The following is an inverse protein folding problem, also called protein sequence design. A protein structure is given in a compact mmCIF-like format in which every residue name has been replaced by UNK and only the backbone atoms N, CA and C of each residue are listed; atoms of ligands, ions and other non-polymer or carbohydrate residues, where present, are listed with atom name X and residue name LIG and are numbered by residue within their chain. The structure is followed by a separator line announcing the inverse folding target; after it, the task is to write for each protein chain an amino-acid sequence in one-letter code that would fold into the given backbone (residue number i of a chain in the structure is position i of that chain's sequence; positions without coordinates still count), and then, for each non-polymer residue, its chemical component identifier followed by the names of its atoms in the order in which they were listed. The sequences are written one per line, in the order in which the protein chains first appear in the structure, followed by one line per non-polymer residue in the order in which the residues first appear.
data_IF_252740860887
#
_entry.id   IF_252740860887
#
_cell.length_a   1.000
_cell.length_b   1.000
_cell.length_c   1.000
_cell.angle_alpha   90.00
_cell.angle_beta   90.00
_cell.angle_gamma   90.00
#
_symmetry.space_group_name_H-M   'P 1'
#
loop_
_entity.id
_entity.type
_entity.pdbx_description
1 polymer ?
#
# COMPACT_ATOMS: atom_id res chain seq x y z
N UNK A 1 -8.87 12.40 -0.52
CA UNK A 1 -8.00 13.22 -0.05
C UNK A 1 -7.10 12.10 -0.25
N UNK A 2 -6.71 11.02 0.10
CA UNK A 2 -5.57 9.46 -0.56
C UNK A 2 -4.99 9.89 -1.95
N UNK A 3 -6.15 10.19 -2.83
CA UNK A 3 -6.31 10.21 -4.15
C UNK A 3 -5.46 11.59 -4.86
N UNK A 4 -6.00 12.77 -4.22
CA UNK A 4 -5.49 14.01 -4.19
C UNK A 4 -3.90 14.05 -3.99
N UNK A 5 -3.54 13.10 -3.06
CA UNK A 5 -2.07 12.83 -2.49
C UNK A 5 -1.72 12.26 -4.29
N UNK A 6 -2.03 11.09 -4.28
CA UNK A 6 -1.25 10.30 -5.33
C UNK A 6 -1.18 11.36 -6.43
N UNK A 7 -2.05 11.87 -6.72
CA UNK A 7 -1.59 13.17 -7.58
C UNK A 7 -0.87 14.06 -7.61
N UNK A 8 -0.57 14.37 -6.28
CA UNK A 8 0.32 15.45 -5.92
C UNK A 8 1.92 15.32 -6.22
N UNK A 9 1.87 13.68 -5.94
CA UNK A 9 3.23 12.68 -6.27
C UNK A 9 3.44 12.30 -7.38
N UNK A 10 2.07 12.17 -8.43
CA UNK A 10 2.52 12.22 -9.60
C UNK A 10 3.04 12.76 -10.31
N UNK A 11 2.41 14.26 -9.75
CA UNK A 11 3.02 15.74 -10.29
C UNK A 11 3.90 16.02 -9.95
N UNK A 12 5.00 15.88 -8.78
CA UNK A 12 6.38 15.60 -8.19
C UNK A 12 7.40 14.83 -9.11
N UNK A 13 6.92 13.12 -9.44
CA UNK A 13 7.21 12.88 -10.33
C UNK A 13 7.74 13.10 -11.49
N UNK A 14 6.60 13.80 -12.01
CA UNK A 14 6.65 14.47 -13.60
C UNK A 14 7.26 15.71 -13.78
N UNK A 15 7.66 16.30 -12.53
CA UNK A 15 8.48 17.57 -12.59
C UNK A 15 9.69 17.02 -12.20
N UNK A 16 10.46 15.80 -11.72
CA UNK A 16 11.38 15.46 -11.20
C UNK A 16 11.85 14.88 -12.77
N UNK A 17 11.42 14.03 -13.31
CA UNK A 17 11.49 13.89 -14.67
C UNK A 17 11.73 14.66 -15.92
N UNK A 18 11.42 15.82 -15.53
CA UNK A 18 11.39 16.84 -16.16
C UNK A 18 12.57 17.40 -16.03
N UNK A 19 12.66 17.91 -14.63
CA UNK A 19 14.16 18.30 -14.36
C UNK A 19 15.45 17.16 -14.76
N UNK A 20 15.45 16.22 -14.70
CA UNK A 20 16.37 15.38 -15.26
C UNK A 20 16.69 15.34 -16.84
N UNK A 21 15.49 15.20 -17.63
CA UNK A 21 15.80 15.55 -18.78
C UNK A 21 16.05 16.64 -19.32
N UNK A 22 15.79 17.93 -18.73
CA UNK A 22 16.73 19.19 -18.76
C UNK A 22 17.73 19.44 -18.75
N UNK A 23 18.25 19.00 -17.98
CA UNK A 23 19.57 18.23 -17.22
C UNK A 23 20.46 17.74 -17.83
N UNK A 24 19.88 16.44 -18.35
CA UNK A 24 20.39 15.93 -19.68
C UNK A 24 20.84 16.58 -20.77
N UNK A 25 19.86 17.43 -21.13
CA UNK A 25 19.80 18.23 -22.27
C UNK A 25 20.87 19.51 -22.37
N UNK A 26 21.05 19.87 -20.99
CA UNK A 26 22.32 21.18 -20.83
C UNK A 26 23.48 20.60 -20.78
N UNK A 27 23.71 18.98 -20.43
CA UNK A 27 24.96 18.31 -20.06
C UNK A 27 25.19 17.81 -21.58
N UNK A 28 24.34 17.47 -22.56
CA UNK A 28 25.03 16.79 -23.38
C UNK A 28 24.25 15.18 -23.55
N UNK A 29 24.08 14.66 -21.92
CA UNK A 29 23.54 13.49 -21.78
C UNK A 29 22.87 12.81 -22.10
N UNK A 30 22.48 12.26 -22.93
CA UNK A 30 21.21 11.43 -24.21
C UNK A 30 20.71 10.20 -22.92
N UNK A 31 21.33 9.47 -22.43
CA UNK A 31 20.79 8.53 -21.73
C UNK A 31 19.74 9.54 -20.09
N UNK A 32 20.16 10.09 -20.33
CA UNK A 32 19.21 10.75 -18.92
C UNK A 32 18.55 11.69 -19.47
N UNK A 33 18.49 12.27 -20.14
CA UNK A 33 17.72 12.40 -21.31
C UNK A 33 16.10 11.95 -21.76
N UNK A 34 16.58 10.79 -22.12
CA UNK A 34 15.66 9.72 -22.28
C UNK A 34 14.87 9.40 -21.16
N UNK A 35 15.82 8.38 -20.08
CA UNK A 35 15.29 8.66 -18.98
C UNK A 35 14.10 9.51 -18.13
N UNK A 36 14.23 10.83 -18.69
CA UNK A 36 13.58 11.95 -17.56
C UNK A 36 12.49 11.82 -18.70
N UNK A 37 12.63 11.83 -19.62
CA UNK A 37 11.69 12.15 -20.93
C UNK A 37 10.33 10.81 -20.44
N UNK A 38 11.16 9.86 -20.61
CA UNK A 38 9.82 8.77 -19.89
C UNK A 38 9.23 8.69 -18.63
N UNK A 39 10.15 8.89 -17.40
CA UNK A 39 9.71 9.34 -16.60
C UNK A 39 8.36 10.54 -16.48
N UNK A 40 8.93 11.35 -17.15
CA UNK A 40 7.56 12.93 -17.33
C UNK A 40 6.73 11.69 -18.10
N UNK A 41 6.56 11.27 -19.34
CA UNK A 41 5.37 11.14 -19.79
C UNK A 41 4.69 9.90 -18.81
N UNK A 42 5.45 8.66 -18.01
CA UNK A 42 4.35 7.86 -17.25
C UNK A 42 3.69 8.67 -16.18
N UNK A 43 4.53 9.28 -15.79
CA UNK A 43 3.81 10.27 -14.56
C UNK A 43 2.77 10.97 -14.95
N UNK A 44 2.73 11.94 -15.95
CA UNK A 44 1.64 12.73 -16.95
C UNK A 44 0.47 11.59 -17.21
N UNK A 45 0.48 10.69 -17.60
CA UNK A 45 -0.25 9.65 -17.90
C UNK A 45 -0.82 8.96 -16.25
N UNK A 46 -0.26 8.89 -15.68
CA UNK A 46 -0.53 8.38 -14.20
C UNK A 46 -1.18 9.75 -13.68
N UNK A 47 -1.20 11.09 -13.83
CA UNK A 47 -1.80 12.13 -13.40
C UNK A 47 -3.29 11.94 -14.00
N UNK A 48 -3.78 12.05 -15.33
CA UNK A 48 -4.80 11.94 -16.02
C UNK A 48 -5.42 10.35 -15.85
N UNK A 49 -4.59 9.38 -15.62
CA UNK A 49 -5.41 7.86 -14.61
C UNK A 49 -6.40 8.54 -13.53
N UNK A 50 -5.46 8.90 -12.79
CA UNK A 50 -5.92 9.56 -11.18
C UNK A 50 -7.08 10.39 -11.30
N UNK A 51 -6.92 11.56 -12.27
CA UNK A 51 -8.04 12.39 -12.06
C UNK A 51 -9.49 11.97 -12.67
N UNK A 52 -9.51 10.76 -13.38
CA UNK A 52 -10.63 10.16 -14.10
C UNK A 52 -10.77 9.32 -13.04
N UNK A 53 -10.23 8.81 -12.00
CA UNK A 53 -10.25 7.73 -11.16
C UNK A 53 -10.92 8.64 -9.83
N UNK A 54 -10.82 9.78 -9.43
CA UNK A 54 -10.94 11.01 -8.45
C UNK A 54 -12.39 11.27 -8.28
N UNK A 55 -12.80 11.62 -9.30
CA UNK A 55 -14.10 12.15 -9.63
C UNK A 55 -15.68 11.00 -9.42
N UNK A 56 -15.70 10.08 -9.82
CA UNK A 56 -16.42 8.96 -9.50
C UNK A 56 -16.34 8.46 -7.58
N UNK A 57 -15.39 8.56 -7.08
CA UNK A 57 -14.88 8.16 -5.88
C UNK A 57 -15.60 9.67 -4.78
N UNK A 58 -15.44 10.55 -4.99
CA UNK A 58 -16.05 11.98 -4.69
C UNK A 58 -17.32 11.73 -4.40
N UNK A 59 -17.47 11.65 -5.89
CA UNK A 59 -19.29 11.86 -5.81
C UNK A 59 -19.70 10.55 -4.68
N UNK A 60 -19.26 9.18 -4.43
CA UNK A 60 -19.62 8.34 -4.01
C UNK A 60 -19.34 8.77 -2.40
N UNK A 61 -18.24 9.17 -2.30
CA UNK A 61 -17.88 9.65 -0.61
C UNK A 61 -18.81 10.66 -0.02
N UNK A 62 -19.23 11.72 -1.20
CA UNK A 62 -20.53 13.17 -0.82
C UNK A 62 -21.84 12.27 -0.49
N UNK A 63 -22.39 11.22 -1.86
CA UNK A 63 -22.98 10.13 -1.22
C UNK A 63 -23.58 10.05 -0.12
N UNK A 64 -22.25 9.17 0.17
CA UNK A 64 -22.27 8.46 1.78
C UNK A 64 -22.51 9.67 3.05
N UNK A 65 -21.76 10.53 2.78
CA UNK A 65 -21.81 11.96 3.56
C UNK A 65 -23.52 11.88 3.90
N UNK A 66 -24.07 12.48 2.68
CA UNK A 66 -25.37 13.58 2.78
C UNK A 66 -26.30 12.46 2.74
N UNK A 67 -26.33 11.08 1.99
CA UNK A 67 -26.94 10.07 2.10
C UNK A 67 -27.52 9.58 3.12
N UNK A 68 -28.52 8.09 3.39
CA UNK A 68 -28.60 7.56 4.00
C UNK A 68 -27.69 6.84 4.59
N UNK A 69 -26.55 6.98 5.79
CA UNK A 69 -26.13 6.49 6.43
C UNK A 69 -26.14 5.12 7.74
N UNK A 70 -25.76 4.16 8.32
CA UNK A 70 -25.60 3.09 8.67
C UNK A 70 -25.03 4.02 10.54
N UNK A 71 -23.54 4.32 10.04
CA UNK A 71 -23.02 4.48 11.30
C UNK A 71 -21.71 5.83 10.41
N UNK A 72 -21.45 6.54 11.05
CA UNK A 72 -20.48 7.59 11.41
C UNK A 72 -20.00 8.14 12.61
N UNK A 73 -18.61 7.78 12.53
CA UNK A 73 -17.87 8.03 13.52
C UNK A 73 -16.48 8.51 13.22
N UNK A 74 -16.21 9.87 14.55
CA UNK A 74 -15.09 10.35 14.08
C UNK A 74 -14.35 9.85 15.66
N UNK A 75 -13.15 9.46 15.33
CA UNK A 75 -12.36 8.88 16.94
C UNK A 75 -12.08 9.99 17.67
N UNK A 76 -12.01 9.89 18.74
CA UNK A 76 -10.87 10.95 19.54
C UNK A 76 -9.45 10.79 18.99
N UNK A 77 -8.74 11.62 18.67
CA UNK A 77 -7.41 11.55 18.83
C UNK A 77 -6.36 10.37 19.30
N UNK A 78 -6.76 10.45 21.00
CA UNK A 78 -6.17 9.10 21.76
C UNK A 78 -6.44 7.90 21.27
N UNK A 79 -7.87 7.82 21.68
CA UNK A 79 -8.30 5.97 20.54
C UNK A 79 -8.02 5.96 19.56
N UNK A 80 -7.70 6.76 19.02
CA UNK A 80 -7.34 6.77 17.09
C UNK A 80 -5.58 6.37 17.02
N UNK A 81 -4.54 7.30 17.54
CA UNK A 81 -3.31 6.89 17.69
C UNK A 81 -3.23 5.58 18.61
N UNK A 82 -3.56 5.36 19.68
CA UNK A 82 -3.56 3.93 20.13
C UNK A 82 -3.73 2.71 19.19
N UNK A 83 -4.32 3.06 18.55
CA UNK A 83 -5.03 2.02 17.53
C UNK A 83 -4.43 1.50 16.49
N UNK A 84 -3.94 3.01 16.02
CA UNK A 84 -2.63 3.05 14.82
C UNK A 84 -1.49 2.74 15.19
N UNK A 85 -0.78 2.78 16.89
CA UNK A 85 0.00 1.88 17.34
C UNK A 85 0.22 0.77 17.49
N UNK A 86 -0.90 0.22 17.28
CA UNK A 86 -1.21 -1.10 17.54
C UNK A 86 -1.06 -2.32 16.44
N UNK A 87 -1.87 -1.49 15.46
CA UNK A 87 -1.82 -1.53 13.81
C UNK A 87 -0.25 -2.15 13.62
N UNK A 88 0.34 -1.09 13.66
CA UNK A 88 1.82 -0.67 13.36
C UNK A 88 2.96 -1.90 13.54
N UNK A 89 2.63 -2.44 15.37
CA UNK A 89 3.57 -2.96 15.80
C UNK A 89 2.62 -4.81 15.28
N UNK A 90 2.27 -4.59 14.98
CA UNK A 90 1.36 -6.06 14.76
C UNK A 90 1.96 -6.12 13.38
N UNK A 91 2.42 -5.02 12.30
CA UNK A 91 2.54 -5.29 11.14
C UNK A 91 4.48 -5.35 10.78
N UNK A 92 4.82 -4.93 11.72
CA UNK A 92 6.49 -4.72 11.92
C UNK A 92 6.94 -6.21 12.06
N UNK A 93 6.19 -7.79 12.68
CA UNK A 93 6.51 -8.77 12.62
C UNK A 93 6.28 -9.46 10.86
N UNK A 94 6.18 -8.92 10.15
CA UNK A 94 6.32 -9.80 8.63
C UNK A 94 7.38 -9.21 7.95
N UNK A 95 8.16 -8.08 8.25
CA UNK A 95 9.20 -7.50 7.23
C UNK A 95 10.00 -9.29 7.64
N UNK A 96 10.28 -9.51 9.09
CA UNK A 96 11.12 -10.94 9.08
C UNK A 96 10.77 -11.83 8.12
N UNK A 97 9.46 -11.95 7.50
CA UNK A 97 9.03 -12.94 6.85
C UNK A 97 9.57 -12.83 5.11
N UNK A 98 9.36 -11.09 4.51
CA UNK A 98 10.10 -10.82 3.45
C UNK A 98 11.29 -10.38 3.46
N UNK A 99 12.06 -10.62 3.97
CA UNK A 99 13.97 -10.68 4.76
C UNK A 99 14.14 -12.55 4.33
N UNK A 100 13.18 -13.52 4.65
CA UNK A 100 13.56 -14.52 4.72
C UNK A 100 13.12 -15.20 3.42
N UNK A 101 12.14 -14.33 2.33
CA UNK A 101 11.87 -14.78 1.15
C UNK A 101 12.72 -14.32 0.36
N UNK A 102 13.37 -13.07 0.68
CA UNK A 102 14.40 -12.37 -0.17
C UNK A 102 15.77 -13.14 -0.16
N UNK A 103 16.10 -14.16 1.00
CA UNK A 103 17.10 -14.55 0.82
C UNK A 103 17.44 -15.33 -0.02
N UNK A 104 16.12 -16.60 -0.56
CA UNK A 104 16.11 -17.62 -1.31
C UNK A 104 16.46 -17.30 -2.99
N UNK A 105 16.01 -15.78 -3.56
CA UNK A 105 16.54 -15.16 -4.53
C UNK A 105 17.90 -15.39 -4.67
N UNK A 106 18.59 -14.30 -3.00
CA UNK A 106 20.16 -14.09 -3.15
C UNK A 106 20.93 -14.91 -3.54
N UNK A 107 20.50 -16.04 -2.70
CA UNK A 107 21.04 -17.63 -2.60
C UNK A 107 21.49 -17.95 -3.82
N UNK A 108 19.91 -18.59 -4.71
CA UNK A 108 19.75 -18.63 -5.77
C UNK A 108 21.24 -17.88 -6.63
N UNK A 109 20.90 -16.60 -6.95
CA UNK A 109 21.63 -15.86 -7.44
C UNK A 109 23.15 -15.57 -7.53
N UNK A 110 23.76 -16.02 -6.55
CA UNK A 110 25.44 -16.12 -5.75
C UNK A 110 25.39 -17.13 -6.52
N UNK A 111 25.08 -18.61 -6.30
CA UNK A 111 25.28 -19.80 -6.83
C UNK A 111 25.63 -19.94 -8.22
N UNK A 112 24.20 -18.91 -9.28
CA UNK A 112 24.10 -18.82 -10.49
C UNK A 112 25.62 -17.83 -11.01
N UNK A 113 25.73 -17.20 -10.38
CA UNK A 113 26.95 -16.20 -10.96
C UNK A 113 28.28 -16.88 -10.26
N UNK A 114 28.40 -17.14 -9.31
CA UNK A 114 30.05 -18.04 -8.99
C UNK A 114 30.15 -19.33 -9.60
N UNK A 115 29.43 -20.04 -10.35
CA UNK A 115 29.06 -21.28 -11.17
C UNK A 115 28.90 -20.36 -12.37
N UNK A 116 28.55 -19.80 -13.23
CA UNK A 116 29.36 -18.79 -14.62
C UNK A 116 30.49 -18.60 -14.44
N UNK A 117 31.10 -18.21 -13.33
CA UNK A 117 32.65 -17.41 -13.19
C UNK A 117 33.43 -18.63 -13.41
N UNK A 118 33.13 -20.16 -12.34
CA UNK A 118 34.09 -21.43 -12.69
C UNK A 118 33.93 -21.54 -13.83
N UNK A 119 32.89 -21.82 -14.37
CA UNK A 119 33.29 -22.15 -15.96
C UNK A 119 33.88 -21.24 -16.64
N UNK A 120 33.23 -20.07 -16.65
CA UNK A 120 34.34 -19.03 -17.64
C UNK A 120 35.64 -19.20 -17.33
N UNK A 121 35.95 -19.07 -16.36
CA UNK A 121 37.98 -18.84 -15.97
C UNK A 121 38.29 -20.11 -15.64
N UNK A 122 38.36 -20.93 -16.73
CA UNK A 122 38.54 -22.65 -16.57
C UNK A 122 39.08 -23.18 -15.01
N UNK A 123 37.97 -22.96 -14.54
CA UNK A 123 37.82 -23.81 -12.66
C UNK A 123 38.48 -23.03 -11.71
N UNK A 124 38.86 -21.50 -11.50
CA UNK A 124 39.42 -20.76 -10.50
C UNK A 124 38.18 -20.68 -8.98
N UNK A 125 38.54 -21.79 -8.31
CA UNK A 125 37.63 -21.60 -7.31
C UNK A 125 37.26 -20.58 -6.66
N UNK A 126 38.50 -19.51 -6.34
CA UNK A 126 39.06 -17.55 -6.38
C UNK A 126 37.48 -17.02 -6.28
N UNK A 127 38.24 -17.14 -7.90
CA UNK A 127 36.52 -16.33 -9.05
C UNK A 127 35.71 -16.89 -8.89
N UNK A 128 35.37 -17.43 -8.72
CA UNK A 128 33.85 -18.12 -7.86
C UNK A 128 32.96 -17.83 -7.17
N UNK A 129 33.83 -17.79 -6.22
CA UNK A 129 33.63 -17.56 -4.27
C UNK A 129 33.13 -16.05 -4.63
N UNK A 130 34.55 -14.97 -5.46
CA UNK A 130 34.38 -13.52 -5.70
C UNK A 130 32.66 -13.19 -6.10
N UNK A 131 32.99 -13.65 -7.24
CA UNK A 131 31.66 -13.39 -8.11
C UNK A 131 30.12 -13.78 -6.98
N UNK A 132 29.99 -15.19 -6.61
CA UNK A 132 29.28 -15.26 -5.94
C UNK A 132 28.93 -14.99 -4.85
N UNK A 133 29.74 -14.47 -4.14
CA UNK A 133 29.55 -13.12 -2.99
C UNK A 133 29.33 -12.06 -3.25
N UNK A 134 29.95 -11.49 -4.56
CA UNK A 134 29.29 -10.23 -4.97
C UNK A 134 27.93 -10.30 -5.31
N UNK A 135 27.53 -11.19 -5.89
CA UNK A 135 26.29 -11.46 -6.30
C UNK A 135 24.67 -11.37 -5.07
N UNK A 136 25.56 -12.25 -4.09
CA UNK A 136 24.98 -12.16 -2.61
C UNK A 136 25.18 -11.02 -2.36
N UNK A 137 25.64 -9.88 -2.47
CA UNK A 137 25.83 -9.15 -1.69
C UNK A 137 24.84 -8.00 -2.33
N UNK A 138 24.84 -7.85 -3.35
CA UNK A 138 23.95 -6.92 -4.41
C UNK A 138 23.16 -7.14 -4.07
N UNK A 139 21.91 -8.47 -4.14
CA UNK A 139 21.17 -8.71 -3.60
C UNK A 139 20.56 -8.60 -2.10
N UNK A 140 21.72 -9.00 -1.17
CA UNK A 140 20.82 -8.53 0.34
C UNK A 140 20.89 -6.89 0.05
N UNK A 141 21.86 -6.01 -0.22
CA UNK A 141 21.94 -4.80 -0.36
C UNK A 141 20.34 -4.16 -1.40
N UNK A 142 19.96 -5.03 -2.52
CA UNK A 142 18.79 -4.69 -2.85
C UNK A 142 17.82 -4.53 -1.97
N UNK A 143 17.50 -5.69 -1.59
CA UNK A 143 16.29 -6.25 -0.68
C UNK A 143 16.40 -5.34 0.29
N UNK A 144 17.45 -4.84 0.89
CA UNK A 144 17.69 -4.01 2.33
C UNK A 144 17.19 -2.70 1.87
N UNK A 145 17.29 -2.12 0.11
CA UNK A 145 17.15 -0.77 -0.28
C UNK A 145 15.56 -0.88 -0.05
N UNK A 146 14.76 -2.01 -1.21
CA UNK A 146 13.28 -2.02 -0.82
C UNK A 146 12.72 -2.55 0.31
N UNK A 147 12.96 -3.05 1.25
CA UNK A 147 12.93 -3.12 3.05
C UNK A 147 12.67 -1.28 3.32
N UNK A 148 13.65 -1.00 3.33
CA UNK A 148 13.83 0.44 3.93
C UNK A 148 12.93 1.57 3.41
N UNK A 149 12.48 1.21 1.85
CA UNK A 149 11.21 2.07 1.54
C UNK A 149 10.34 1.49 1.72
N UNK A 150 10.16 0.33 1.85
CA UNK A 150 8.54 -0.34 2.33
C UNK A 150 8.25 0.44 4.03
N UNK A 151 9.43 0.37 4.53
CA UNK A 151 9.34 0.91 6.15
C UNK A 151 8.92 2.61 5.86
N UNK A 152 9.92 3.18 4.97
CA UNK A 152 9.30 4.66 5.79
C UNK A 152 8.18 4.59 4.50
N UNK A 153 8.13 3.80 3.46
CA UNK A 153 6.52 4.50 2.75
C UNK A 153 4.85 3.93 4.07
N UNK A 154 5.35 2.80 5.02
CA UNK A 154 4.71 2.61 6.01
C UNK A 154 4.79 3.66 7.15
N UNK A 155 5.29 4.32 7.68
CA UNK A 155 5.73 5.29 8.40
C UNK A 155 5.06 6.66 8.19
N UNK A 156 5.79 7.10 6.96
CA UNK A 156 4.65 8.31 6.14
C UNK A 156 2.94 8.09 5.80
N UNK A 157 2.61 6.75 6.07
CA UNK A 157 1.36 6.45 5.93
C UNK A 157 0.57 6.64 7.46
N UNK A 158 1.24 6.27 8.51
CA UNK A 158 1.11 6.40 10.00
C UNK A 158 0.95 7.32 10.49
N UNK A 159 1.91 8.82 9.86
CA UNK A 159 1.69 9.83 10.09
C UNK A 159 1.01 10.60 9.29
N UNK A 160 0.31 10.39 7.94
CA UNK A 160 -0.87 10.90 7.39
C UNK A 160 -2.16 10.38 8.19
N UNK A 161 -2.10 8.84 8.50
CA UNK A 161 -3.48 8.81 9.25
C UNK A 161 -3.72 9.56 10.83
N UNK A 162 -2.65 9.83 11.08
CA UNK A 162 -2.53 10.11 12.20
C UNK A 162 -3.22 11.79 12.23
N UNK A 163 -2.70 12.64 11.21
CA UNK A 163 -3.00 13.81 10.84
C UNK A 163 -4.10 14.00 10.65
N UNK A 164 -4.79 12.61 9.64
CA UNK A 164 -6.66 13.21 9.19
C UNK A 164 -7.41 12.85 10.14
N UNK A 165 -6.88 12.06 11.24
CA UNK A 165 -8.02 11.41 12.23
C UNK A 165 -8.47 10.00 11.91
N UNK A 166 -9.28 9.48 12.77
CA UNK A 166 -10.03 8.40 12.35
C UNK A 166 -11.10 8.97 12.15
N UNK A 167 -11.81 8.21 11.00
CA UNK A 167 -13.05 8.73 10.44
C UNK A 167 -13.61 7.16 10.12
N UNK A 168 -14.86 7.03 10.24
CA UNK A 168 -15.81 5.74 9.56
C UNK A 168 -17.20 5.97 9.42
N UNK A 169 -17.00 5.83 7.92
CA UNK A 169 -18.35 6.08 7.54
C UNK A 169 -18.96 5.02 6.81
N UNK A 170 -19.98 4.56 7.17
CA UNK A 170 -20.83 2.77 6.58
C UNK A 170 -22.01 3.48 6.45
N UNK A 171 -22.38 3.08 4.82
CA UNK A 171 -23.68 3.15 3.99
C UNK A 171 -24.12 2.04 2.98
N UNK A 172 -25.54 2.02 2.58
CA UNK A 172 -25.46 0.89 1.80
C UNK A 172 -24.41 1.09 0.25
N UNK A 173 -23.87 2.03 0.30
CA UNK A 173 -23.15 2.16 -1.07
C UNK A 173 -21.72 1.54 -1.01
N UNK A 174 -21.35 1.33 0.40
CA UNK A 174 -19.93 1.04 0.87
C UNK A 174 -19.66 1.41 2.14
N UNK A 175 -17.74 1.11 2.66
CA UNK A 175 -17.42 1.77 3.71
C UNK A 175 -16.29 2.50 3.36
N UNK A 176 -16.37 3.58 4.00
CA UNK A 176 -15.22 4.76 4.12
C UNK A 176 -14.88 4.79 5.28
N UNK A 177 -12.87 4.37 5.40
CA UNK A 177 -12.35 4.04 6.43
C UNK A 177 -11.11 4.46 6.41
N UNK A 178 -10.81 5.69 7.38
CA UNK A 178 -9.75 6.41 7.10
C UNK A 178 -8.84 6.79 6.06
N UNK A 179 -9.67 7.17 4.43
CA UNK A 179 -9.03 7.56 3.59
C UNK A 179 -9.22 6.35 2.58
N UNK A 180 -9.69 5.50 2.80
CA UNK A 180 -9.80 4.26 2.02
C UNK A 180 -11.54 4.25 2.19
N UNK A 181 -11.91 4.03 0.66
CA UNK A 181 -13.31 3.86 0.09
C UNK A 181 -13.77 2.25 -0.52
N UNK A 182 -14.33 1.44 0.44
CA UNK A 182 -14.49 0.59 -0.02
C UNK A 182 -15.90 0.48 -1.00
N UNK A 183 -16.50 -0.36 -2.10
CA UNK A 183 -17.70 0.12 -2.56
C UNK A 183 -17.73 -1.66 -2.20
N UNK A 184 -19.03 -1.46 -2.17
CA UNK A 184 -20.77 -3.14 -1.79
C UNK A 184 -20.52 -3.52 -2.80
N UNK A 185 -20.48 -3.01 -4.24
CA UNK A 185 -20.82 -3.76 -5.83
C UNK A 185 -19.95 -3.71 -6.37
N UNK A 186 -18.65 -3.07 -6.42
CA UNK A 186 -17.36 -2.88 -6.89
C UNK A 186 -16.31 -3.79 -6.69
N UNK A 187 -15.61 -4.15 -7.72
CA UNK A 187 -14.11 -3.92 -6.62
C UNK A 187 -13.45 -3.47 -6.09
N UNK A 188 -12.95 -3.37 -4.79
CA UNK A 188 -13.11 -5.10 -4.33
C UNK A 188 -14.57 -5.49 -3.84
N UNK A 189 -14.52 -6.87 -4.08
CA UNK A 189 -16.25 -7.84 -3.50
C UNK A 189 -16.12 -7.60 -1.96
N UNK A 190 -17.68 -6.90 -1.30
CA UNK A 190 -17.66 -7.49 -0.21
C UNK A 190 -18.25 -9.42 -0.15
N UNK A 191 -17.41 -9.55 1.00
CA UNK A 191 -17.77 -11.10 0.98
C UNK A 191 -18.54 -11.03 2.67
N UNK A 192 -17.97 -10.54 3.82
CA UNK A 192 -18.33 -10.66 5.14
C UNK A 192 -18.49 -9.45 5.96
N UNK A 193 -19.23 -9.19 7.05
CA UNK A 193 -18.80 -8.56 8.36
C UNK A 193 -18.95 -9.46 9.43
N UNK A 194 -18.40 -9.47 10.36
CA UNK A 194 -18.18 -9.97 11.31
C UNK A 194 -17.65 -9.52 12.63
N UNK A 195 -18.17 -9.86 13.53
CA UNK A 195 -18.04 -9.35 14.86
C UNK A 195 -16.85 -10.05 15.47
N UNK A 196 -16.27 -9.16 16.06
CA UNK A 196 -14.69 -9.42 16.93
C UNK A 196 -14.11 -8.77 18.00
N UNK A 197 -13.54 -9.75 18.84
CA UNK A 197 -12.78 -8.81 19.61
C UNK A 197 -11.22 -9.00 19.97
N UNK A 198 -10.66 -8.06 19.30
CA UNK A 198 -9.05 -8.26 19.20
C UNK A 198 -8.72 -7.56 20.46
N UNK A 199 -7.24 -7.22 21.16
CA UNK A 199 -6.41 -6.47 22.23
C UNK A 199 -7.52 -5.80 23.19
N UNK A 200 -8.50 -6.73 23.41
CA UNK A 200 -8.96 -5.89 24.42
C UNK A 200 -10.40 -5.06 23.52
N UNK A 201 -10.35 -4.99 22.39
CA UNK A 201 -11.49 -4.02 21.82
C UNK A 201 -12.10 -4.73 20.86
N UNK A 202 -13.81 -4.18 20.77
CA UNK A 202 -14.18 -4.50 19.90
C UNK A 202 -14.40 -4.12 18.37
N UNK A 203 -14.04 -4.96 17.11
CA UNK A 203 -13.98 -4.80 16.19
C UNK A 203 -15.19 -5.21 14.81
N UNK A 204 -15.04 -4.60 13.93
CA UNK A 204 -15.96 -5.36 13.20
C UNK A 204 -15.13 -5.58 11.73
N UNK A 205 -15.28 -6.73 11.66
CA UNK A 205 -14.07 -7.55 10.22
C UNK A 205 -14.84 -7.48 9.25
N UNK A 206 -14.61 -6.32 8.40
CA UNK A 206 -14.73 -6.84 6.62
C UNK A 206 -13.99 -7.33 6.05
N UNK A 207 -14.41 -8.68 5.72
CA UNK A 207 -13.68 -9.31 4.54
C UNK A 207 -14.22 -8.48 3.02
N UNK A 208 -13.20 -8.58 2.11
CA UNK A 208 -13.36 -8.02 0.76
C UNK A 208 -12.58 -8.84 -0.08
N UNK A 209 -13.20 -9.37 -0.95
CA UNK A 209 -12.43 -10.12 -2.28
C UNK A 209 -11.61 -9.41 -3.71
N UNK A 210 -10.54 -9.01 -3.64
CA UNK A 210 -9.80 -7.92 -3.79
C UNK A 210 -9.41 -9.02 -5.36
N UNK A 211 -9.62 -8.44 -6.70
CA UNK A 211 -9.13 -8.75 -8.10
C UNK A 211 -7.24 -8.54 -8.25
N UNK A 212 -6.55 -10.00 -8.37
CA UNK A 212 -5.25 -9.13 -8.89
C UNK A 212 -5.19 -9.93 -10.67
N UNK A 213 -4.25 -9.77 -10.72
CA UNK A 213 -3.87 -10.65 -12.13
C UNK A 213 -3.78 -12.02 -12.10
N UNK A 214 -3.20 -12.71 -10.67
CA UNK A 214 -3.23 -13.49 -10.96
C UNK A 214 -4.26 -14.90 -10.24
N UNK A 215 -5.37 -13.73 -9.52
CA UNK A 215 -6.40 -14.56 -8.93
C UNK A 215 -7.13 -13.70 -8.12
N UNK A 216 -7.83 -14.15 -6.81
CA UNK A 216 -8.51 -13.28 -5.86
C UNK A 216 -7.44 -13.29 -4.25
N UNK A 217 -7.58 -12.67 -3.67
CA UNK A 217 -7.17 -12.75 -2.31
C UNK A 217 -8.04 -11.82 -1.43
N UNK A 218 -7.98 -11.79 0.26
CA UNK A 218 -9.00 -11.30 0.51
C UNK A 218 -8.40 -10.28 1.63
N UNK A 219 -8.83 -9.14 1.36
CA UNK A 219 -8.65 -7.95 2.27
C UNK A 219 -9.21 -7.90 3.35
N UNK A 220 -8.90 -7.95 4.70
CA UNK A 220 -9.60 -7.92 5.98
C UNK A 220 -9.08 -6.31 6.22
N UNK A 221 -10.74 -5.57 6.47
CA UNK A 221 -10.71 -4.45 7.41
C UNK A 221 -11.10 -4.37 8.58
N UNK A 222 -10.19 -4.15 9.26
CA UNK A 222 -10.64 -4.15 10.85
C UNK A 222 -10.72 -2.94 11.33
N UNK A 223 -12.42 -2.50 11.64
CA UNK A 223 -12.50 -1.00 12.30
C UNK A 223 -12.67 -1.23 13.63
N UNK A 224 -12.07 -0.53 14.34
CA UNK A 224 -12.32 -0.89 15.78
C UNK A 224 -13.49 0.27 15.99
N UNK A 225 -14.42 -0.73 17.25
CA UNK A 225 -15.83 -0.25 17.69
C UNK A 225 -15.58 1.05 18.90
N UNK A 226 -15.83 2.35 18.67
CA UNK A 226 -15.57 3.00 19.70
C UNK A 226 -16.29 2.52 20.92
N UNK A 227 -15.89 2.65 22.20
CA UNK A 227 -16.58 2.40 23.62
C UNK A 227 -17.90 3.38 23.93
N UNK A 228 -18.86 2.28 24.09
CA UNK A 228 -20.34 2.66 24.27
C UNK A 228 -21.03 2.69 22.80
N UNK A 229 -20.23 2.46 21.66
CA UNK A 229 -21.08 1.79 20.03
C UNK A 229 -21.01 0.64 20.07
N UNK A 230 -21.03 -0.47 20.72
CA UNK A 230 -21.47 -1.23 20.16
C UNK A 230 -22.42 -1.73 19.80
N UNK A 231 -23.95 -1.24 20.41
CA UNK A 231 -25.23 -1.32 20.21
C UNK A 231 -25.09 -0.71 19.07
N UNK A 232 -24.97 0.02 18.12
CA UNK A 232 -24.78 0.77 16.65
C UNK A 232 -24.01 0.01 15.91
N UNK A 233 -23.19 -0.45 15.99
CA UNK A 233 -22.50 -1.13 15.42
C UNK A 233 -22.85 -2.47 14.89
N UNK A 234 -23.30 -3.38 15.98
CA UNK A 234 -24.40 -4.70 15.69
C UNK A 234 -25.52 -4.20 14.78
N UNK A 235 -26.41 -3.44 14.96
CA UNK A 235 -27.22 -2.79 14.29
C UNK A 235 -26.87 -2.13 12.42
N UNK A 236 -25.84 -1.47 12.49
CA UNK A 236 -25.17 -1.30 11.55
C UNK A 236 -24.58 -2.85 10.43
N UNK A 237 -24.20 -3.78 11.04
CA UNK A 237 -23.74 -4.89 10.78
C UNK A 237 -25.00 -5.56 10.20
N UNK A 238 -25.97 -5.97 10.91
CA UNK A 238 -27.26 -6.39 10.41
C UNK A 238 -27.79 -5.54 9.07
N UNK A 239 -27.59 -4.44 8.98
CA UNK A 239 -28.35 -3.89 7.96
C UNK A 239 -27.23 -4.17 6.78
N UNK A 240 -26.02 -4.12 7.13
CA UNK A 240 -25.38 -4.11 5.90
C UNK A 240 -25.08 -6.11 5.35
N UNK A 241 -25.50 -6.82 6.18
CA UNK A 241 -25.76 -8.13 5.85
C UNK A 241 -27.09 -8.15 4.95
N UNK A 242 -28.04 -7.32 5.17
CA UNK A 242 -29.52 -7.59 4.15
C UNK A 242 -29.08 -6.27 2.47
N UNK A 243 -28.62 -5.46 2.95
CA UNK A 243 -28.07 -4.63 2.00
C UNK A 243 -26.80 -4.87 1.01
N UNK A 244 -25.77 -5.71 1.45
CA UNK A 244 -24.69 -5.79 0.51
C UNK A 244 -24.62 -7.16 -0.31
#
# INVERSE_FOLDING_TARGET
MVQERNLRRALLFAAFGGGLMLYGIITDFEPLTGIGLAGMLISLIGVFVLIFLIRPLRQTLDDMVTGNRYIHWTYSPDFWEGHLRRERRRKKLEIGKYLAIGSIPATLLALLMGGLAYWAQKNSLGTSLLYGGIGFCAMVVLFGIVGAFADLYRWLRFLELKRLGGQVILGPTGLYYSGDLFKSRWHPRYLSVEWGEKDGLSHLLFKFEVRVKNGYYIEEVLIPVPPGKEVEARNAMQKVLQSW
#
